data_IF_215182792356
#
_entry.id   IF_215182792356
#
_cell.length_a   1.000
_cell.length_b   1.000
_cell.length_c   1.000
_cell.angle_alpha   90.00
_cell.angle_beta   90.00
_cell.angle_gamma   90.00
#
_symmetry.space_group_name_H-M   'P 1'
#
loop_
_entity.id
_entity.type
_entity.pdbx_description
1 polymer ?
#
# COMPACT_ATOMS: atom_id res chain seq x y z
N UNK A 1 10.45 -19.50 11.77
CA UNK A 1 9.31 -19.20 10.50
C UNK A 1 10.80 -19.14 9.70
N UNK A 2 10.96 -20.19 8.47
CA UNK A 2 11.73 -20.28 7.53
C UNK A 2 11.28 -18.43 6.87
N UNK A 3 12.44 -17.38 6.76
CA UNK A 3 11.98 -16.11 5.88
C UNK A 3 11.83 -16.21 4.65
N UNK A 4 11.80 -17.09 3.74
CA UNK A 4 11.43 -17.91 2.56
C UNK A 4 9.94 -17.72 2.59
N UNK A 5 9.79 -19.22 4.19
CA UNK A 5 7.86 -19.02 3.69
C UNK A 5 7.51 -17.46 4.06
N UNK A 6 7.89 -17.17 5.16
CA UNK A 6 7.12 -15.83 5.17
C UNK A 6 6.78 -14.68 3.94
N UNK A 7 7.82 -14.58 3.26
CA UNK A 7 7.83 -13.76 1.98
C UNK A 7 6.94 -14.70 0.87
N UNK A 8 7.42 -15.79 0.54
CA UNK A 8 6.28 -16.65 0.06
C UNK A 8 4.96 -16.61 0.34
N UNK A 9 4.41 -16.60 1.23
CA UNK A 9 3.35 -16.55 2.01
C UNK A 9 2.54 -15.61 1.68
N UNK A 10 3.44 -14.43 1.52
CA UNK A 10 2.88 -13.15 1.45
C UNK A 10 3.12 -13.27 -0.18
N UNK A 11 3.28 -13.13 -0.78
CA UNK A 11 3.46 -13.18 -2.62
C UNK A 11 1.83 -14.01 -2.92
N UNK A 12 1.19 -15.47 -1.80
CA UNK A 12 0.40 -15.82 -1.83
C UNK A 12 -0.91 -15.39 -1.79
N UNK A 13 -1.08 -14.60 -0.39
CA UNK A 13 -2.12 -14.08 -0.14
C UNK A 13 -2.69 -13.50 -1.06
N UNK A 14 -1.84 -12.06 -1.38
CA UNK A 14 -1.40 -11.12 -2.65
C UNK A 14 -2.20 -11.21 -3.61
N UNK A 15 -1.51 -12.53 -4.53
CA UNK A 15 -2.13 -13.18 -5.43
C UNK A 15 -3.46 -14.06 -5.29
N UNK A 16 -3.76 -14.68 -4.08
CA UNK A 16 -5.32 -14.40 -3.85
C UNK A 16 -6.23 -13.13 -3.69
N UNK A 17 -5.75 -12.36 -2.53
CA UNK A 17 -6.33 -11.05 -2.87
C UNK A 17 -6.66 -10.64 -3.91
N UNK A 18 -5.85 -10.18 -4.93
CA UNK A 18 -5.87 -9.92 -6.74
C UNK A 18 -7.00 -10.35 -7.21
N UNK A 19 -7.20 -12.26 -7.41
CA UNK A 19 -8.06 -13.12 -7.55
C UNK A 19 -9.64 -12.56 -7.02
N UNK A 20 -9.89 -12.58 -5.86
CA UNK A 20 -11.22 -12.56 -5.22
C UNK A 20 -11.62 -11.03 -5.72
N UNK A 21 -10.87 -10.00 -5.19
CA UNK A 21 -11.50 -8.78 -5.53
C UNK A 21 -11.50 -8.92 -6.87
N UNK A 22 -11.03 -8.96 -7.98
CA UNK A 22 -11.19 -9.30 -9.29
C UNK A 22 -12.63 -9.71 -9.98
N UNK A 23 -12.68 -10.72 -9.26
CA UNK A 23 -13.91 -11.65 -9.09
C UNK A 23 -15.19 -11.21 -8.80
N UNK A 24 -14.84 -10.06 -7.60
CA UNK A 24 -15.84 -9.29 -7.30
C UNK A 24 -16.16 -7.99 -7.74
N UNK A 25 -15.62 -7.85 -8.59
CA UNK A 25 -15.30 -6.57 -9.83
C UNK A 25 -16.49 -6.08 -10.59
N UNK A 26 -17.40 -7.48 -11.13
CA UNK A 26 -18.67 -7.41 -12.09
C UNK A 26 -19.61 -7.09 -10.76
N UNK A 27 -19.94 -7.30 -9.08
CA UNK A 27 -20.57 -7.05 -8.32
C UNK A 27 -20.40 -5.69 -7.40
N UNK A 28 -19.34 -5.09 -7.74
CA UNK A 28 -19.48 -3.92 -6.90
C UNK A 28 -18.77 -2.70 -8.13
N UNK A 29 -19.12 -1.41 -7.31
CA UNK A 29 -18.95 -0.22 -8.08
C UNK A 29 -17.57 0.45 -8.66
N UNK A 30 -17.39 1.71 -9.30
CA UNK A 30 -16.26 2.19 -9.39
C UNK A 30 -15.13 2.02 -8.58
N UNK A 31 -15.67 2.32 -7.07
CA UNK A 31 -14.27 2.00 -6.43
C UNK A 31 -13.66 0.51 -6.07
N UNK A 32 -14.04 -0.33 -6.86
CA UNK A 32 -13.55 -1.67 -6.58
C UNK A 32 -12.42 -1.63 -7.56
N UNK A 33 -12.69 -1.19 -8.96
CA UNK A 33 -12.02 -0.98 -9.96
C UNK A 33 -10.31 -0.53 -9.44
N UNK A 34 -10.38 0.67 -9.07
CA UNK A 34 -9.51 1.19 -8.37
C UNK A 34 -8.32 0.67 -7.27
N UNK A 35 -9.24 -0.27 -6.30
CA UNK A 35 -8.85 -1.16 -5.57
C UNK A 35 -8.10 -2.17 -6.15
N UNK A 36 -8.30 -2.91 -7.08
CA UNK A 36 -7.77 -3.96 -8.20
C UNK A 36 -6.94 -3.65 -8.85
N UNK A 37 -6.68 -2.14 -9.45
CA UNK A 37 -6.18 -1.85 -10.24
C UNK A 37 -4.34 -1.31 -9.15
N UNK A 38 -4.92 -0.81 -7.71
CA UNK A 38 -3.70 -1.08 -6.68
C UNK A 38 -3.17 -2.87 -6.54
N UNK A 39 -4.35 -3.84 -5.99
CA UNK A 39 -3.46 -5.30 -6.10
C UNK A 39 -2.96 -5.49 -7.22
N UNK A 40 -3.00 -5.09 -8.26
CA UNK A 40 -2.59 -5.79 -9.88
C UNK A 40 -0.92 -4.81 -9.64
N UNK A 41 -1.29 -3.70 -9.11
CA UNK A 41 0.11 -2.97 -9.53
C UNK A 41 1.06 -3.66 -8.16
N UNK A 42 0.53 -4.04 -6.84
CA UNK A 42 1.60 -4.28 -5.84
C UNK A 42 1.94 -5.73 -6.48
N UNK A 43 1.24 -6.82 -6.84
CA UNK A 43 1.69 -7.70 -7.39
C UNK A 43 2.62 -7.98 -8.58
N UNK A 44 2.00 -6.53 -9.21
CA UNK A 44 3.64 -6.43 -10.23
C UNK A 44 4.75 -5.62 -9.92
N UNK A 45 4.71 -5.16 -9.04
CA UNK A 45 6.20 -4.48 -8.61
C UNK A 45 6.57 -5.50 -7.62
N UNK A 46 6.00 -6.30 -6.57
CA UNK A 46 6.59 -7.23 -6.11
C UNK A 46 7.66 -8.60 -6.88
N UNK A 47 6.33 -8.84 -7.86
CA UNK A 47 7.42 -10.16 -8.82
C UNK A 47 8.55 -9.20 -9.47
N UNK A 48 8.52 -7.86 -9.94
CA UNK A 48 9.69 -7.33 -10.36
C UNK A 48 10.88 -7.24 -9.24
N UNK A 49 10.74 -6.53 -8.40
CA UNK A 49 11.87 -7.06 -7.38
C UNK A 49 11.94 -8.27 -7.04
N UNK A 50 11.41 -9.44 -6.96
CA UNK A 50 11.77 -10.73 -6.65
C UNK A 50 12.66 -11.05 -8.46
N UNK A 51 12.46 -10.60 -9.39
CA UNK A 51 13.18 -11.03 -10.56
C UNK A 51 14.41 -10.20 -10.75
N UNK A 52 14.96 -8.78 -10.36
CA UNK A 52 15.78 -8.15 -9.62
C UNK A 52 16.64 -9.05 -9.09
N UNK A 53 16.21 -9.64 -7.94
CA UNK A 53 17.20 -10.00 -6.79
C UNK A 53 17.45 -11.26 -7.53
N UNK A 54 16.75 -12.38 -8.02
CA UNK A 54 17.23 -13.37 -8.87
C UNK A 54 18.28 -13.03 -10.00
N UNK A 55 18.27 -12.13 -10.73
CA UNK A 55 19.19 -11.59 -11.60
C UNK A 55 20.37 -11.22 -11.01
N UNK A 56 20.80 -10.95 -9.72
CA UNK A 56 21.54 -10.02 -8.96
C UNK A 56 21.62 -8.46 -9.43
N UNK A 57 20.28 -8.10 -9.59
CA UNK A 57 20.28 -6.62 -9.83
C UNK A 57 19.75 -6.30 -8.36
N UNK A 58 20.34 -4.77 -8.73
CA UNK A 58 19.16 -3.36 -7.68
C UNK A 58 18.30 -3.50 -7.78
N UNK A 59 16.73 -4.11 -6.33
CA UNK A 59 15.77 -3.34 -6.46
C UNK A 59 15.13 -2.06 -6.09
N UNK A 60 15.95 -1.28 -6.45
CA UNK A 60 15.65 -0.03 -5.39
C UNK A 60 14.79 0.41 -6.28
N UNK A 61 15.02 0.37 -7.61
CA UNK A 61 14.49 0.97 -8.57
C UNK A 61 12.67 1.28 -8.41
N UNK A 62 12.66 -0.47 -8.26
CA UNK A 62 11.42 -0.46 -8.33
C UNK A 62 10.48 -0.63 -6.54
N UNK A 63 11.54 -0.48 -5.82
CA UNK A 63 11.03 -0.08 -3.95
C UNK A 63 10.61 1.66 -4.34
N UNK A 64 11.25 2.39 -5.11
CA UNK A 64 10.79 4.09 -5.48
C UNK A 64 9.34 4.15 -5.96
N UNK A 65 9.32 3.00 -7.04
CA UNK A 65 8.41 3.20 -8.35
C UNK A 65 6.98 2.90 -7.49
N UNK A 66 7.32 1.57 -6.45
CA UNK A 66 6.23 1.28 -5.44
C UNK A 66 5.72 1.92 -4.77
N UNK A 67 6.58 2.59 -3.83
CA UNK A 67 5.67 4.07 -3.09
C UNK A 67 5.46 5.14 -3.85
N UNK A 68 5.54 5.36 -4.93
CA UNK A 68 5.06 6.78 -5.55
C UNK A 68 3.81 5.87 -6.18
N UNK A 69 3.55 4.94 -6.70
CA UNK A 69 2.77 4.30 -7.37
C UNK A 69 1.52 3.59 -6.98
N UNK A 70 1.79 2.92 -4.83
CA UNK A 70 1.14 3.00 -4.13
C UNK A 70 0.02 4.25 -4.15
N UNK A 71 0.85 5.69 -3.35
CA UNK A 71 0.39 6.84 -3.43
C UNK A 71 -0.97 7.43 -4.08
N UNK A 72 -0.20 6.88 -5.54
CA UNK A 72 -1.50 7.29 -6.91
C UNK A 72 -2.50 6.71 -6.80
N UNK A 73 -2.12 5.02 -6.50
CA UNK A 73 -3.17 4.52 -6.49
C UNK A 73 -4.30 4.46 -5.40
N UNK A 74 -3.56 4.55 -4.20
CA UNK A 74 -4.41 5.00 -3.27
C UNK A 74 -5.37 5.90 -2.99
N UNK A 75 -4.29 6.70 -3.51
CA UNK A 75 -5.15 8.31 -3.45
C UNK A 75 -6.08 8.53 -4.19
N UNK A 76 -6.26 7.98 -5.48
CA UNK A 76 -7.60 7.50 -6.49
C UNK A 76 -8.57 6.82 -5.95
N UNK A 77 -7.91 5.91 -5.36
CA UNK A 77 -9.25 5.02 -4.70
C UNK A 77 -9.21 5.42 -3.50
N UNK A 78 -9.41 6.18 -2.25
CA UNK A 78 -10.03 7.34 -1.62
C UNK A 78 -10.72 8.24 -1.90
N UNK A 79 -9.96 8.95 -3.39
CA UNK A 79 -10.98 9.92 -3.78
C UNK A 79 -12.51 9.24 -4.49
N UNK A 80 -12.32 8.44 -4.17
CA UNK A 80 -13.29 7.95 -4.80
C UNK A 80 -14.42 7.15 -3.84
N UNK A 81 -13.89 7.14 -3.02
CA UNK A 81 -15.12 6.46 -1.71
C UNK A 81 -15.53 7.75 -1.28
N UNK A 82 -14.80 8.99 -1.22
CA UNK A 82 -15.17 10.19 -0.31
C UNK A 82 -16.87 10.70 -1.32
N UNK A 83 -17.34 11.13 -0.50
CA UNK A 83 -18.30 12.01 -1.32
C UNK A 83 -18.09 13.26 -0.87
N UNK A 84 -17.52 13.92 -0.16
CA UNK A 84 -17.02 15.39 0.51
C UNK A 84 -16.49 16.23 -0.76
N UNK A 85 -16.43 17.04 -1.18
CA UNK A 85 -15.55 17.64 -2.07
C UNK A 85 -14.37 18.56 -1.68
N UNK A 86 -14.74 19.03 -0.42
CA UNK A 86 -13.31 19.49 0.21
C UNK A 86 -12.35 18.24 0.58
N UNK A 87 -12.71 17.20 0.69
CA UNK A 87 -11.21 16.32 0.64
C UNK A 87 -11.16 15.78 -0.55
N UNK A 88 -12.02 15.60 -1.59
CA UNK A 88 -11.39 15.47 -2.70
C UNK A 88 -10.74 15.75 -3.78
N UNK A 89 -10.53 17.05 -3.18
CA UNK A 89 -9.75 18.38 -3.13
C UNK A 89 -8.74 18.58 -3.14
N UNK A 90 -8.90 17.90 -1.82
CA UNK A 90 -7.13 18.39 -0.78
C UNK A 90 -6.89 16.86 -1.31
N UNK A 91 -7.06 15.67 -1.61
CA UNK A 91 -6.30 14.66 -2.34
C UNK A 91 -5.98 15.05 -3.56
N UNK A 92 -6.53 15.22 -4.59
CA UNK A 92 -5.83 16.04 -5.68
C UNK A 92 -4.48 16.79 -5.79
N UNK A 93 -4.98 17.98 -5.21
CA UNK A 93 -3.68 18.82 -4.76
C UNK A 93 -2.54 18.19 -4.16
N UNK A 94 -2.72 17.38 -2.94
CA UNK A 94 -1.80 17.00 -2.25
C UNK A 94 -1.01 16.09 -3.01
N UNK A 95 -1.78 14.71 -3.99
CA UNK A 95 -1.04 14.15 -4.97
C UNK A 95 -0.44 15.14 -5.70
N UNK A 96 -0.87 16.03 -6.67
CA UNK A 96 -0.17 16.69 -7.41
C UNK A 96 1.23 17.34 -7.01
N UNK A 97 0.86 17.91 -5.61
CA UNK A 97 2.16 18.66 -4.87
C UNK A 97 3.17 17.53 -4.44
N UNK A 98 2.89 16.30 -3.95
CA UNK A 98 4.05 15.17 -4.36
C UNK A 98 4.63 14.75 -5.20
N UNK A 99 4.03 15.07 -6.22
CA UNK A 99 4.64 14.16 -7.73
C UNK A 99 5.38 15.43 -7.94
N UNK A 100 5.05 16.76 -7.76
CA UNK A 100 6.04 17.81 -8.36
C UNK A 100 7.37 17.67 -7.52
N UNK A 101 6.84 17.79 -5.38
CA UNK A 101 8.26 17.66 -4.93
C UNK A 101 9.12 16.84 -5.36
N UNK A 102 8.55 15.25 -5.44
CA UNK A 102 9.32 14.55 -6.07
C UNK A 102 10.22 14.46 -7.57
N UNK A 103 9.14 15.23 -8.57
CA UNK A 103 9.84 15.50 -9.62
C UNK A 103 10.99 16.52 -9.19
N UNK A 104 10.60 17.18 -8.79
CA UNK A 104 11.75 18.62 -8.57
C UNK A 104 13.22 17.48 -7.73
N UNK A 105 12.70 16.65 -6.82
CA UNK A 105 14.28 16.21 -6.17
C UNK A 105 14.83 15.38 -7.35
N UNK A 106 14.49 14.75 -7.55
CA UNK A 106 14.77 13.78 -8.73
C UNK A 106 15.62 14.15 -9.93
N UNK A 107 14.78 15.52 -10.47
CA UNK A 107 15.58 16.22 -10.99
C UNK A 107 16.96 17.24 -10.69
N UNK A 108 16.87 17.23 -9.63
CA UNK A 108 18.21 17.93 -8.99
C UNK A 108 19.08 16.88 -8.64
N UNK A 109 18.64 16.01 -7.96
CA UNK A 109 19.62 14.61 -7.49
C UNK A 109 18.88 13.43 -8.35
N UNK A 110 19.05 12.98 -9.40
CA UNK A 110 18.73 11.93 -10.21
C UNK A 110 19.16 10.43 -9.28
N UNK A 111 20.38 10.83 -8.45
CA UNK A 111 20.81 9.66 -7.71
C UNK A 111 19.59 8.92 -6.58
N UNK A 112 19.10 9.50 -6.40
CA UNK A 112 17.74 9.35 -5.47
C UNK A 112 17.12 8.52 -5.66
N UNK A 113 16.59 8.28 -6.91
CA UNK A 113 15.77 7.46 -7.35
C UNK A 113 16.45 6.31 -7.59
N UNK A 114 17.28 5.60 -7.45
CA UNK A 114 18.42 4.43 -7.69
C UNK A 114 18.78 4.26 -5.98
N UNK A 115 18.31 5.11 -5.02
CA UNK A 115 18.59 4.84 -3.57
C UNK A 115 17.55 4.71 -2.75
N UNK A 116 17.30 3.82 -1.61
CA UNK A 116 16.56 3.96 -0.46
C UNK A 116 16.02 5.41 -0.08
N UNK A 117 15.10 5.78 -0.82
CA UNK A 117 14.75 7.44 -0.65
C UNK A 117 14.00 7.82 0.37
N UNK A 118 14.52 7.71 1.67
CA UNK A 118 13.47 7.88 3.44
C UNK A 118 12.80 8.95 3.08
N UNK A 119 12.39 10.07 2.40
CA UNK A 119 11.94 10.85 1.97
C UNK A 119 10.61 10.97 1.19
N UNK A 120 11.16 10.35 0.30
CA UNK A 120 9.69 9.58 -0.80
C UNK A 120 8.65 9.00 -0.08
N UNK A 121 9.47 8.18 0.77
CA UNK A 121 8.75 7.01 1.11
C UNK A 121 8.18 7.37 2.55
N UNK A 122 8.73 8.01 3.39
CA UNK A 122 7.73 9.08 4.54
C UNK A 122 6.48 9.91 4.04
N UNK A 123 6.70 10.59 2.92
CA UNK A 123 6.03 11.55 1.98
C UNK A 123 5.03 10.98 1.69
N UNK A 124 4.99 9.63 0.85
CA UNK A 124 3.98 9.34 0.27
C UNK A 124 3.11 8.75 1.35
N UNK A 125 3.98 7.28 2.63
CA UNK A 125 2.85 6.84 3.49
C UNK A 125 2.30 7.72 4.47
N UNK A 126 2.65 8.99 4.69
CA UNK A 126 1.73 10.04 5.30
C UNK A 126 0.73 10.64 4.91
N UNK A 127 0.81 10.68 3.50
CA UNK A 127 -0.30 11.44 2.35
C UNK A 127 -1.31 10.56 2.36
N UNK A 128 -0.89 9.25 2.41
CA UNK A 128 -2.18 7.67 2.72
C UNK A 128 -2.26 7.41 3.49
N UNK A 129 -1.84 8.00 4.92
CA UNK A 129 -2.23 7.56 6.46
C UNK A 129 -3.70 8.89 6.18
N UNK A 130 -3.40 9.67 6.12
CA UNK A 130 -4.28 11.10 5.97
C UNK A 130 -5.54 10.70 4.91
N UNK A 131 -5.26 10.23 3.82
CA UNK A 131 -6.42 9.62 2.77
C UNK A 131 -7.35 8.45 3.76
N UNK A 132 -6.66 7.67 4.54
CA UNK A 132 -7.59 6.65 5.15
C UNK A 132 -8.37 7.56 6.34
N UNK A 133 -7.70 8.19 7.20
CA UNK A 133 -7.87 9.09 8.12
C UNK A 133 -9.37 9.96 7.49
N UNK A 134 -9.95 10.58 6.14
CA UNK A 134 -10.73 11.28 5.91
C UNK A 134 -11.82 9.82 5.31
N UNK A 135 -11.37 8.64 5.18
CA UNK A 135 -12.30 7.36 5.11
C UNK A 135 -12.58 6.92 6.14
N UNK A 136 -11.78 7.34 7.36
CA UNK A 136 -12.86 6.62 8.59
C UNK A 136 -13.36 7.92 8.94
N UNK A 137 -13.66 9.11 9.14
CA UNK A 137 -14.39 10.34 8.97
C UNK A 137 -15.16 10.15 8.98
N UNK A 138 -15.50 9.60 7.18
CA UNK A 138 -16.97 9.64 6.22
C UNK A 138 -17.68 8.53 7.19
N UNK A 139 -16.49 7.31 7.19
CA UNK A 139 -17.71 5.97 7.97
C UNK A 139 -18.26 6.18 9.45
N UNK A 140 -17.80 7.86 9.91
CA UNK A 140 -18.75 7.67 10.94
C UNK A 140 -21.01 8.11 10.25
N UNK A 141 -20.66 8.34 9.89
CA UNK A 141 -22.12 8.61 9.21
C UNK A 141 -22.63 8.02 7.57
N UNK A 142 -21.96 6.84 7.40
CA UNK A 142 -21.72 6.61 6.10
C UNK A 142 -21.62 4.71 6.44
N UNK A 143 -21.65 4.01 5.30
CA UNK A 143 -21.56 2.54 5.36
C UNK A 143 -20.62 2.45 5.14
N UNK A 144 -20.08 0.88 6.22
CA UNK A 144 -18.42 0.59 6.30
C UNK A 144 -18.09 -0.05 5.87
N UNK A 145 -17.80 0.38 4.26
CA UNK A 145 -16.88 -0.06 2.87
C UNK A 145 -15.07 -0.37 3.29
N UNK A 146 -14.37 -1.25 3.02
CA UNK A 146 -13.11 -1.07 2.81
C UNK A 146 -12.77 -0.60 4.61
N UNK A 147 -13.29 -0.76 5.45
CA UNK A 147 -12.74 -1.05 7.11
C UNK A 147 -11.69 -1.92 7.05
N UNK A 148 -11.66 -3.04 7.06
CA UNK A 148 -10.66 -3.72 7.86
C UNK A 148 -9.10 -3.37 6.66
N UNK A 149 -9.50 -3.17 5.75
CA UNK A 149 -8.23 -2.71 4.34
C UNK A 149 -7.81 -1.60 5.19
N UNK A 150 -8.64 -0.72 5.78
CA UNK A 150 -8.34 0.96 5.89
C UNK A 150 -7.73 0.61 7.23
N UNK A 151 -7.61 -0.27 8.07
CA UNK A 151 -7.11 -0.46 9.32
C UNK A 151 -6.03 -1.03 8.57
N UNK A 152 -6.12 -1.77 8.72
CA UNK A 152 -4.47 -2.93 8.22
C UNK A 152 -3.64 -1.89 7.20
N UNK A 153 -3.87 -1.18 6.09
CA UNK A 153 -3.31 0.17 5.60
C UNK A 153 -2.70 0.89 6.80
N UNK A 154 -3.49 1.15 7.31
CA UNK A 154 -3.15 2.23 8.31
C UNK A 154 -1.87 2.06 9.27
N UNK A 155 -2.14 0.51 9.60
CA UNK A 155 -1.38 0.17 10.76
C UNK A 155 -0.07 -0.47 10.24
N UNK A 156 -0.12 -0.75 9.24
CA UNK A 156 1.32 -1.03 8.06
C UNK A 156 2.01 -0.03 8.17
N UNK A 157 1.52 0.76 7.56
CA UNK A 157 1.97 2.25 6.94
C UNK A 157 3.14 2.69 7.80
N UNK A 158 2.17 3.35 9.12
CA UNK A 158 2.83 3.91 10.54
C UNK A 158 3.67 2.68 10.90
N UNK A 159 4.01 1.46 10.98
CA UNK A 159 4.69 0.97 11.64
C UNK A 159 6.09 0.46 10.43
N UNK A 160 5.78 0.45 9.28
CA UNK A 160 6.69 0.24 7.98
C UNK A 160 7.56 1.34 7.88
N UNK A 161 7.21 2.90 8.03
CA UNK A 161 7.69 4.07 8.20
C UNK A 161 8.16 3.95 9.39
N UNK A 162 7.82 3.55 10.18
CA UNK A 162 8.98 3.64 11.57
C UNK A 162 10.23 2.74 11.68
N UNK A 163 10.00 1.68 11.30
CA UNK A 163 10.85 0.85 10.66
C UNK A 163 11.65 1.18 9.86
N UNK A 164 11.27 1.86 8.58
CA UNK A 164 12.44 2.45 7.48
C UNK A 164 13.38 3.63 7.78
N UNK A 165 12.42 4.36 9.00
CA UNK A 165 13.37 5.71 10.30
C UNK A 165 14.25 5.13 10.45
N UNK A 166 14.10 3.63 11.51
CA UNK A 166 15.38 3.66 12.10
C UNK A 166 16.28 2.58 11.74
N UNK A 167 15.78 2.35 10.47
CA UNK A 167 16.87 1.33 9.56
C UNK A 167 17.53 2.21 8.79
N UNK A 168 17.21 3.51 8.40
CA UNK A 168 17.81 4.45 7.80
C UNK A 168 18.82 5.14 8.78
N UNK A 169 18.51 6.02 9.92
CA UNK A 169 19.46 6.06 11.10
C UNK A 169 20.35 5.30 11.47
N UNK A 170 20.35 3.93 10.78
CA UNK A 170 21.50 2.95 11.55
C UNK A 170 22.77 2.93 10.44
N UNK A 171 23.48 4.24 10.52
CA UNK A 171 24.61 4.34 9.86
C UNK A 171 26.05 3.95 10.81
N UNK A 172 25.72 2.97 11.77
CA UNK A 172 26.56 2.22 12.71
C UNK A 172 25.83 0.92 13.30
N UNK A 173 24.35 0.58 12.83
CA UNK A 173 23.77 -0.81 13.46
C UNK A 173 24.34 -1.97 12.45
N UNK A 174 24.28 -3.29 13.03
CA UNK A 174 24.51 -4.20 13.01
C UNK A 174 23.94 -4.95 11.74
N UNK A 175 24.57 -5.67 10.87
CA UNK A 175 23.59 -6.51 9.94
C UNK A 175 22.42 -6.85 10.00
N UNK A 176 22.86 -7.45 11.11
CA UNK A 176 21.21 -7.78 11.75
C UNK A 176 20.08 -7.43 12.24
N UNK A 177 20.54 -6.44 12.85
CA UNK A 177 19.07 -4.81 12.45
C UNK A 177 18.99 -4.48 11.07
N UNK A 178 19.66 -4.37 10.60
CA UNK A 178 18.88 -4.30 8.57
C UNK A 178 17.84 -5.66 8.45
N UNK A 179 18.68 -6.82 9.05
CA UNK A 179 17.43 -8.06 8.40
C UNK A 179 16.61 -7.81 9.34
N UNK A 180 16.52 -7.57 10.63
CA UNK A 180 15.47 -7.37 11.35
C UNK A 180 14.42 -6.73 11.09
N UNK A 181 15.12 -5.41 10.22
CA UNK A 181 13.64 -4.41 10.03
C UNK A 181 13.32 -5.37 9.04
N UNK A 182 13.49 -5.92 7.78
CA UNK A 182 13.40 -6.58 6.59
C UNK A 182 12.15 -7.42 6.63
N UNK A 183 13.11 -8.19 7.56
CA UNK A 183 11.93 -9.21 8.17
C UNK A 183 10.47 -8.84 8.71
N UNK A 184 10.72 -8.06 9.51
CA UNK A 184 9.80 -7.28 10.63
C UNK A 184 8.68 -6.53 9.29
N UNK A 185 8.96 -6.11 8.50
CA UNK A 185 8.21 -5.00 7.59
C UNK A 185 7.50 -6.36 6.69
N UNK A 186 8.01 -7.57 6.14
CA UNK A 186 7.65 -8.40 5.32
C UNK A 186 6.29 -8.83 6.09
N UNK A 187 6.74 -9.07 7.69
CA UNK A 187 5.74 -10.04 8.10
C UNK A 187 4.47 -8.85 8.48
N UNK A 188 4.52 -7.36 9.00
CA UNK A 188 3.44 -6.47 8.84
C UNK A 188 2.96 -6.07 6.57
N UNK A 189 3.61 -6.60 5.90
CA UNK A 189 2.84 -6.72 4.88
C UNK A 189 2.27 -7.74 4.75
N UNK A 190 2.44 -9.34 5.08
CA UNK A 190 1.34 -10.05 5.35
C UNK A 190 -0.01 -9.94 6.37
N UNK A 191 0.14 -9.12 7.39
CA UNK A 191 -0.44 -8.89 8.55
C UNK A 191 -2.20 -8.12 7.31
N UNK A 192 -0.86 -7.01 6.94
CA UNK A 192 -2.11 -6.24 5.74
C UNK A 192 -3.07 -6.95 4.76
N UNK A 193 -1.95 -7.82 4.14
CA UNK A 193 -2.74 -8.33 2.93
C UNK A 193 -3.89 -9.95 3.66
N UNK A 194 -3.89 -10.10 5.10
CA UNK A 194 -4.98 -10.85 5.92
C UNK A 194 -6.20 -9.86 6.24
N UNK A 195 -5.67 -8.50 5.93
CA UNK A 195 -6.75 -7.56 6.55
C UNK A 195 -7.42 -7.31 5.58
N UNK A 196 -6.80 -7.19 4.56
CA UNK A 196 -7.32 -7.10 2.96
C UNK A 196 -8.69 -8.32 2.39
N UNK A 197 -7.91 -9.79 2.68
CA UNK A 197 -8.76 -10.71 2.67
C UNK A 197 -9.94 -10.82 3.73
N UNK A 198 -9.59 -10.20 4.69
CA UNK A 198 -10.80 -10.42 5.79
C UNK A 198 -12.15 -9.49 5.41
N UNK A 199 -11.53 -8.52 5.15
CA UNK A 199 -12.80 -7.11 4.68
C UNK A 199 -13.24 -7.82 3.50
N UNK A 200 -12.54 -8.44 2.45
CA UNK A 200 -13.48 -8.76 1.25
C UNK A 200 -14.60 -9.86 1.29
N UNK A 201 -14.18 -11.10 2.95
CA UNK A 201 -14.63 -12.28 3.26
C UNK A 201 -16.12 -11.86 3.73
N UNK A 202 -16.11 -10.47 4.66
CA UNK A 202 -17.35 -10.05 5.36
C UNK A 202 -18.15 -9.43 4.50
N UNK A 203 -17.49 -8.79 3.07
CA UNK A 203 -18.24 -7.69 2.85
C UNK A 203 -19.19 -9.43 1.77
N UNK A 204 -18.85 -10.12 1.34
CA UNK A 204 -19.26 -10.25 0.09
C UNK A 204 -20.33 -11.59 1.20
N UNK A 205 -20.03 -12.23 2.60
CA UNK A 205 -21.27 -12.68 3.47
C UNK A 205 -22.07 -11.56 3.35
N UNK A 206 -22.43 -10.35 3.37
CA UNK A 206 -23.04 -9.54 3.40
C UNK A 206 -24.06 -9.42 2.55
N UNK A 207 -23.52 -9.46 1.79
CA UNK A 207 -23.88 -9.15 0.03
C UNK A 207 -24.97 -10.76 0.10
N UNK A 208 -24.36 -11.62 0.50
CA UNK A 208 -25.08 -12.75 -0.14
C UNK A 208 -26.57 -12.80 0.64
N UNK A 209 -26.51 -12.11 2.31
CA UNK A 209 -27.62 -12.31 3.15
C UNK A 209 -28.57 -11.41 1.91
N UNK A 210 -28.41 -10.21 2.10
CA UNK A 210 -29.17 -9.21 1.21
C UNK A 210 -30.13 -9.53 -0.09
N UNK A 211 -29.51 -11.01 -0.74
CA UNK A 211 -29.57 -11.21 -1.74
C UNK A 211 -30.52 -12.14 -1.26
N UNK A 212 -31.08 -13.09 -0.57
CA UNK A 212 -31.99 -13.77 0.32
C UNK A 212 -33.24 -13.28 1.18
N UNK A 213 -32.93 -11.82 1.14
CA UNK A 213 -33.88 -11.08 1.61
C UNK A 213 -34.95 -10.35 0.84
#
# INVERSE_FOLDING_TARGET
MNEELLIYSTYTVLLINLIVYSYSFFRKGKANVFFVSYLAFCFTMQFSMELCYHLGMTNLIFVNMFFIGQMILLGIFYNSLTQIKSQKIFIKISLTIALLVLAIQFYIDSSEFFKFNLFEITLTNLLIVIYALFHFYNMLTENKSYYYTTVGLVFYLLASTVLYLIGNFSLGLSSELKYLTWILNAFLILIYQFFILYDWIKSFYKSSVNLKS
#
